data_IF_256258507033
#
_entry.id   IF_256258507033
#
_cell.length_a   1.000
_cell.length_b   1.000
_cell.length_c   1.000
_cell.angle_alpha   90.00
_cell.angle_beta   90.00
_cell.angle_gamma   90.00
#
_symmetry.space_group_name_H-M   'P 1'
#
loop_
_entity.id
_entity.type
_entity.pdbx_description
1 polymer ?
#
# COMPACT_ATOMS: atom_id res chain seq x y z
N UNK A 1 15.29 38.97 32.41
CA UNK A 1 15.06 37.68 31.73
C UNK A 1 14.83 36.49 32.51
N UNK A 2 13.80 35.71 31.93
CA UNK A 2 13.20 34.92 32.59
C UNK A 2 13.27 33.32 31.58
N UNK A 3 14.12 32.49 31.82
CA UNK A 3 14.00 31.24 30.88
C UNK A 3 13.00 30.50 31.14
N UNK A 4 11.86 30.27 30.03
CA UNK A 4 10.67 29.32 30.35
C UNK A 4 11.46 28.11 29.57
N UNK A 5 11.17 26.99 30.62
CA UNK A 5 11.67 25.78 30.12
C UNK A 5 10.25 24.79 30.04
N UNK A 6 10.11 24.36 28.20
CA UNK A 6 9.01 23.56 28.09
C UNK A 6 9.49 22.74 28.35
N UNK A 7 9.18 21.85 29.21
CA UNK A 7 8.65 20.41 29.87
C UNK A 7 7.60 19.91 28.73
N UNK A 8 7.68 19.15 27.74
CA UNK A 8 7.45 17.97 27.28
C UNK A 8 6.60 16.99 28.06
N UNK A 9 5.95 16.87 28.44
CA UNK A 9 4.48 15.49 29.44
C UNK A 9 4.63 14.81 28.13
N UNK A 10 5.78 13.20 28.07
CA UNK A 10 5.10 12.46 26.90
C UNK A 10 4.14 11.34 28.10
N UNK A 11 3.20 11.69 27.82
CA UNK A 11 1.79 10.48 28.44
C UNK A 11 2.24 9.32 27.72
N UNK A 12 2.23 8.26 28.67
CA UNK A 12 2.51 6.90 28.52
C UNK A 12 1.36 6.17 28.46
N UNK A 13 0.04 5.91 27.50
CA UNK A 13 -0.81 5.46 27.63
C UNK A 13 -0.25 4.05 28.14
N UNK A 14 -0.19 3.60 29.12
CA UNK A 14 -0.22 1.91 29.15
C UNK A 14 -2.12 1.65 29.27
N UNK A 15 -2.76 1.18 28.29
CA UNK A 15 -4.01 0.45 27.82
C UNK A 15 -3.51 -1.08 28.04
N UNK A 16 -4.21 -1.13 28.59
CA UNK A 16 -4.62 -3.02 28.73
C UNK A 16 -4.37 -3.52 27.73
N UNK A 17 -3.36 -4.28 27.13
CA UNK A 17 -2.77 -5.32 25.69
C UNK A 17 -4.16 -6.16 25.50
N UNK A 18 -4.73 -5.47 24.84
CA UNK A 18 -6.05 -6.06 23.36
C UNK A 18 -5.08 -7.15 23.18
N UNK A 19 -5.48 -7.63 22.78
CA UNK A 19 -4.49 -9.25 22.20
C UNK A 19 -5.16 -9.06 21.03
N UNK A 20 -4.71 -8.60 19.76
CA UNK A 20 -5.24 -8.37 18.63
C UNK A 20 -4.67 -10.27 18.34
N UNK A 21 -5.78 -10.79 18.38
CA UNK A 21 -5.70 -12.40 18.10
C UNK A 21 -5.81 -12.23 16.49
N UNK A 22 -4.99 -12.39 15.65
CA UNK A 22 -5.27 -12.96 14.42
C UNK A 22 -6.15 -14.46 14.33
N UNK A 23 -7.68 -13.84 13.97
CA UNK A 23 -8.37 -14.75 13.46
C UNK A 23 -8.04 -15.69 12.34
N UNK A 24 -6.93 -16.32 13.02
CA UNK A 24 -7.05 -17.85 11.32
C UNK A 24 -7.54 -18.75 12.11
N UNK A 25 -8.54 -19.54 11.13
CA UNK A 25 -9.24 -20.90 10.86
C UNK A 25 -9.12 -21.49 9.74
N UNK A 26 -8.83 -22.75 10.33
CA UNK A 26 -8.69 -23.90 9.02
C UNK A 26 -10.30 -24.38 8.56
N UNK A 27 -10.70 -23.79 7.20
CA UNK A 27 -12.18 -24.57 6.48
C UNK A 27 -11.43 -25.90 5.45
N UNK A 28 -11.16 -26.78 6.10
CA UNK A 28 -10.81 -27.86 5.10
C UNK A 28 -9.21 -27.58 4.81
N UNK A 29 -8.66 -27.67 3.47
CA UNK A 29 -7.62 -27.37 2.59
C UNK A 29 -7.37 -25.53 2.63
N UNK A 30 -8.04 -25.01 3.12
CA UNK A 30 -8.02 -23.32 3.43
C UNK A 30 -7.47 -23.10 4.20
N UNK A 31 -6.85 -22.01 4.72
CA UNK A 31 -6.51 -21.19 5.54
C UNK A 31 -7.12 -20.45 5.23
N UNK A 32 -8.11 -19.42 6.59
CA UNK A 32 -9.05 -18.29 6.57
C UNK A 32 -7.82 -17.47 7.61
N UNK A 33 -7.56 -15.85 6.99
CA UNK A 33 -6.93 -15.05 7.77
C UNK A 33 -7.79 -13.64 7.81
N UNK A 34 -8.17 -13.13 9.06
CA UNK A 34 -8.11 -11.83 9.14
C UNK A 34 -6.89 -11.11 9.65
N UNK A 35 -7.06 -9.85 8.90
CA UNK A 35 -5.71 -8.77 9.42
C UNK A 35 -5.64 -7.57 8.87
N UNK A 36 -4.48 -6.93 9.23
CA UNK A 36 -4.32 -5.06 8.47
C UNK A 36 -3.26 -5.46 7.10
N UNK A 37 -2.85 -6.90 6.54
CA UNK A 37 -1.95 -7.03 5.60
C UNK A 37 -2.54 -7.91 4.62
N UNK A 38 -2.86 -7.63 3.63
CA UNK A 38 -3.73 -8.49 2.63
C UNK A 38 -2.58 -9.42 1.83
N UNK A 39 -2.91 -10.59 1.68
CA UNK A 39 -2.60 -11.85 1.08
C UNK A 39 -1.08 -11.46 -0.24
N UNK A 40 -1.93 -10.40 -1.05
CA UNK A 40 -1.38 -10.16 -2.52
C UNK A 40 -0.21 -9.03 -1.97
N UNK A 41 0.74 -9.77 -2.62
CA UNK A 41 2.47 -8.87 -2.03
C UNK A 41 3.01 -8.60 -3.43
N UNK A 42 2.21 -9.11 -4.55
CA UNK A 42 3.22 -8.10 -5.64
C UNK A 42 2.06 -7.36 -6.35
N UNK A 43 0.82 -6.90 -5.80
CA UNK A 43 0.12 -6.26 -6.25
C UNK A 43 -0.15 -4.32 -5.51
N UNK A 44 0.91 -4.41 -4.96
CA UNK A 44 1.26 -3.17 -4.37
C UNK A 44 0.72 -1.45 -4.99
N UNK A 45 0.09 -1.91 -5.76
CA UNK A 45 -0.73 -0.52 -6.76
C UNK A 45 -0.52 0.86 -6.31
N UNK A 46 -0.27 1.84 -6.52
CA UNK A 46 -0.14 3.35 -6.13
C UNK A 46 0.76 3.63 -4.94
N UNK A 47 1.71 4.72 -5.56
CA UNK A 47 2.77 5.00 -4.51
C UNK A 47 2.55 5.34 -3.28
N UNK A 48 1.57 6.07 -2.98
CA UNK A 48 0.90 6.89 -1.93
C UNK A 48 0.26 5.56 -1.05
N UNK A 49 0.91 5.98 0.55
CA UNK A 49 -0.04 5.32 1.68
C UNK A 49 -1.64 5.34 1.75
N UNK A 50 -2.11 4.81 2.11
CA UNK A 50 -3.62 5.31 2.56
C UNK A 50 -3.73 6.64 3.37
N UNK A 51 -4.67 7.05 3.48
CA UNK A 51 -4.92 8.23 3.94
C UNK A 51 -4.62 8.61 5.26
N UNK A 52 -3.34 9.30 6.23
CA UNK A 52 -3.22 9.04 7.65
C UNK A 52 -4.85 9.37 8.49
N UNK A 53 -4.65 8.39 9.10
CA UNK A 53 -5.94 8.34 9.95
C UNK A 53 -7.24 7.26 9.31
N UNK A 54 -6.88 6.89 8.47
CA UNK A 54 -8.22 5.60 7.99
C UNK A 54 -7.55 4.23 8.86
N UNK A 55 -9.30 3.63 8.74
CA UNK A 55 -9.28 2.13 9.56
C UNK A 55 -8.79 1.36 7.84
N UNK A 56 -8.19 0.26 7.97
CA UNK A 56 -8.17 -0.70 7.14
C UNK A 56 -7.93 -1.78 7.69
N UNK A 57 -8.12 -3.02 7.01
CA UNK A 57 -8.47 -4.56 7.08
C UNK A 57 -8.49 -5.08 6.26
N UNK A 58 -8.72 -6.54 6.01
CA UNK A 58 -9.05 -7.50 4.81
C UNK A 58 -9.29 -9.01 5.71
N UNK A 59 -9.43 -9.66 4.84
CA UNK A 59 -10.20 -11.27 5.21
C UNK A 59 -9.37 -11.48 3.99
N UNK A 60 -8.91 -12.63 4.41
CA UNK A 60 -7.80 -13.60 3.19
C UNK A 60 -8.56 -14.94 3.41
N UNK A 61 -8.59 -15.82 2.30
CA UNK A 61 -8.85 -17.56 1.88
C UNK A 61 -7.78 -17.73 1.15
N UNK A 62 -6.60 -18.68 1.52
CA UNK A 62 -5.67 -19.19 0.87
C UNK A 62 -5.43 -20.58 0.68
N UNK A 63 -5.03 -21.71 -0.28
CA UNK A 63 -5.01 -22.92 -0.61
C UNK A 63 -3.62 -23.07 -0.64
N UNK A 64 -3.05 -24.38 -0.02
CA UNK A 64 -1.78 -25.24 0.11
C UNK A 64 -1.47 -24.84 -1.54
N UNK A 65 -2.37 -24.99 -2.56
CA UNK A 65 -2.27 -24.92 -4.38
C UNK A 65 -1.63 -23.85 -4.69
N UNK A 66 -1.52 -22.88 -3.71
CA UNK A 66 -1.14 -21.39 -4.27
C UNK A 66 -2.03 -20.49 -4.22
N UNK A 67 -3.53 -20.78 -4.52
CA UNK A 67 -4.97 -20.09 -4.99
C UNK A 67 -5.06 -19.30 -3.93
N UNK A 68 -5.24 -18.11 -4.22
CA UNK A 68 -6.03 -17.55 -2.63
C UNK A 68 -6.96 -16.40 -3.19
N UNK A 69 -8.14 -16.00 -2.55
CA UNK A 69 -8.80 -15.14 -2.99
C UNK A 69 -9.07 -13.88 -1.65
N UNK A 70 -9.40 -12.88 -1.36
CA UNK A 70 -9.28 -12.00 -0.28
C UNK A 70 -9.99 -10.63 -0.74
N UNK A 71 -10.59 -9.82 0.21
CA UNK A 71 -11.07 -8.70 -0.02
C UNK A 71 -10.64 -7.37 1.38
N UNK A 72 -10.02 -6.60 0.48
CA UNK A 72 -8.69 -5.90 1.81
C UNK A 72 -10.20 -4.18 1.30
N UNK A 73 -10.18 -3.89 2.47
CA UNK A 73 -10.35 -2.00 2.92
C UNK A 73 -9.55 -0.83 3.00
N UNK A 74 -8.71 -0.51 1.99
CA UNK A 74 -7.32 0.35 2.68
C UNK A 74 -8.23 1.85 3.36
N UNK A 75 -9.21 1.79 3.12
CA UNK A 75 -10.01 3.15 3.91
C UNK A 75 -11.73 2.28 3.79
N UNK A 76 -11.97 2.49 5.09
CA UNK A 76 -13.56 1.81 5.60
C UNK A 76 -14.58 3.45 5.56
N UNK A 77 -13.86 4.39 5.20
CA UNK A 77 -14.88 5.27 4.91
C UNK A 77 -15.34 6.16 6.20
N UNK A 78 -15.15 5.62 7.46
CA UNK A 78 -15.47 6.12 9.11
C UNK A 78 -14.94 7.47 9.43
N UNK A 79 -13.78 8.11 8.47
CA UNK A 79 -13.50 9.14 9.00
C UNK A 79 -13.59 10.24 8.00
N UNK A 80 -14.13 11.46 8.48
CA UNK A 80 -14.37 12.31 7.34
C UNK A 80 -13.63 12.82 6.23
N UNK A 81 -14.11 12.77 5.33
CA UNK A 81 -13.47 13.38 4.06
C UNK A 81 -12.69 12.05 3.50
N UNK A 82 -12.94 10.72 4.14
CA UNK A 82 -12.84 9.52 3.77
C UNK A 82 -13.71 8.30 2.90
N UNK A 83 -13.71 8.26 1.76
CA UNK A 83 -14.40 7.06 1.09
C UNK A 83 -14.09 5.80 1.51
N UNK A 84 -15.38 5.18 1.54
CA UNK A 84 -14.98 3.19 1.46
C UNK A 84 -14.74 3.17 0.16
N UNK A 85 -13.03 2.26 0.39
CA UNK A 85 -12.85 1.46 -0.74
C UNK A 85 -12.63 -0.16 -0.64
N UNK A 86 -13.31 -0.76 -1.22
CA UNK A 86 -12.85 -2.72 -1.14
C UNK A 86 -12.39 -2.72 -2.22
N UNK A 87 -10.93 -3.62 -1.88
CA UNK A 87 -10.46 -4.35 -3.15
C UNK A 87 -11.04 -5.76 -2.79
N UNK A 88 -11.08 -6.40 -3.85
CA UNK A 88 -11.39 -7.65 -4.24
C UNK A 88 -10.50 -8.19 -4.84
N UNK A 89 -10.03 -9.42 -4.86
CA UNK A 89 -8.45 -10.20 -5.35
C UNK A 89 -9.43 -11.40 -5.35
N UNK A 90 -8.43 -12.28 -6.75
CA UNK A 90 -7.76 -13.31 -6.65
C UNK A 90 -6.67 -13.28 -7.20
N UNK A 91 -5.96 -14.28 -6.83
CA UNK A 91 -4.52 -14.36 -7.45
C UNK A 91 -3.61 -16.14 -7.37
N UNK A 92 -2.76 -16.41 -7.77
CA UNK A 92 -2.22 -17.24 -7.69
C UNK A 92 -0.74 -17.39 -7.18
N UNK A 93 -0.29 -17.86 -6.39
CA UNK A 93 1.23 -17.76 -6.13
C UNK A 93 1.99 -18.64 -5.19
N UNK A 94 2.95 -19.28 -5.81
CA UNK A 94 3.62 -20.17 -6.27
C UNK A 94 5.33 -20.04 -6.01
N UNK A 95 5.79 -20.65 -5.03
CA UNK A 95 7.66 -20.67 -4.80
C UNK A 95 7.63 -21.76 -6.02
N UNK A 96 8.63 -22.03 -6.96
CA UNK A 96 9.36 -22.99 -7.32
C UNK A 96 10.19 -23.63 -6.81
N UNK A 97 11.03 -22.79 -6.10
CA UNK A 97 12.11 -23.53 -5.16
C UNK A 97 12.48 -22.74 -3.68
N UNK A 98 13.65 -22.59 -2.87
CA UNK A 98 13.69 -21.82 -2.12
C UNK A 98 13.91 -20.50 -2.19
N UNK A 99 14.22 -20.08 -3.46
CA UNK A 99 14.98 -18.82 -4.06
C UNK A 99 14.00 -17.93 -4.68
N UNK A 100 13.78 -18.93 -5.57
CA UNK A 100 12.40 -18.41 -6.80
C UNK A 100 11.28 -18.56 -6.71
N UNK A 101 10.07 -17.76 -6.57
CA UNK A 101 8.48 -17.71 -6.79
C UNK A 101 8.58 -16.86 -7.87
N UNK A 102 6.64 -16.95 -7.66
CA UNK A 102 5.87 -15.92 -8.75
C UNK A 102 4.27 -16.01 -7.76
N UNK A 103 4.04 -14.79 -8.74
CA UNK A 103 2.32 -14.61 -8.07
C UNK A 103 2.13 -13.62 -8.94
N UNK A 104 0.69 -14.12 -9.45
CA UNK A 104 -0.14 -13.30 -10.68
C UNK A 104 -1.48 -12.91 -10.06
N UNK A 105 -1.98 -12.17 -10.64
CA UNK A 105 -3.18 -11.83 -10.01
C UNK A 105 -4.56 -10.75 -10.74
N UNK A 106 -5.48 -10.70 -9.86
CA UNK A 106 -6.24 -9.68 -10.28
C UNK A 106 -6.54 -8.71 -9.33
N UNK A 107 -7.04 -7.99 -9.09
CA UNK A 107 -7.62 -6.88 -8.12
C UNK A 107 -9.21 -5.98 -9.02
N UNK A 108 -10.28 -6.08 -8.36
CA UNK A 108 -11.69 -5.36 -8.53
C UNK A 108 -11.38 -4.06 -7.51
N UNK A 109 -11.58 -3.27 -7.39
CA UNK A 109 -11.61 -2.00 -7.03
C UNK A 109 -12.77 -1.55 -7.34
N UNK A 110 -13.29 -0.79 -6.08
CA UNK A 110 -14.94 -0.87 -5.41
C UNK A 110 -15.14 0.25 -4.23
N UNK A 111 -15.99 1.17 -5.07
CA UNK A 111 -16.25 2.71 -4.45
C UNK A 111 -17.56 3.08 -4.21
N UNK A 112 -18.25 1.95 -2.94
CA UNK A 112 -19.79 1.91 -2.82
C UNK A 112 -20.48 3.24 -2.04
N UNK A 113 -19.17 4.20 -1.88
CA UNK A 113 -20.01 5.36 -1.09
C UNK A 113 -20.30 6.75 -1.91
N UNK A 114 -19.52 6.62 -3.06
CA UNK A 114 -19.25 7.86 -4.02
C UNK A 114 -19.64 7.07 -6.20
N UNK A 115 -19.72 7.97 -6.49
CA UNK A 115 -20.55 8.31 -7.72
C UNK A 115 -19.24 7.72 -8.62
N UNK A 116 -17.84 7.19 -8.73
CA UNK A 116 -17.10 7.20 -8.65
C UNK A 116 -17.26 5.40 -9.76
N UNK A 117 -16.83 4.81 -10.98
CA UNK A 117 -16.73 4.53 -11.43
C UNK A 117 -15.55 2.87 -11.01
N UNK A 118 -16.14 1.84 -10.60
CA UNK A 118 -14.99 0.64 -10.20
C UNK A 118 -13.67 0.33 -11.70
N UNK A 119 -12.92 0.01 -10.75
CA UNK A 119 -11.50 -0.22 -11.94
C UNK A 119 -11.26 -1.37 -11.37
N UNK A 120 -10.28 -2.14 -12.26
CA UNK A 120 -9.21 -3.45 -12.84
C UNK A 120 -8.12 -3.52 -12.07
N UNK A 121 -7.64 -4.12 -11.92
CA UNK A 121 -5.95 -4.03 -12.09
C UNK A 121 -5.48 -5.95 -12.00
N UNK A 122 -4.75 -6.04 -13.05
CA UNK A 122 -3.73 -7.69 -13.40
C UNK A 122 -2.33 -7.10 -12.67
N UNK A 123 -2.02 -7.89 -12.10
CA UNK A 123 -0.67 -7.53 -10.92
C UNK A 123 0.41 -9.06 -11.67
N UNK A 124 1.34 -8.89 -11.83
CA UNK A 124 2.31 -10.14 -11.95
C UNK A 124 3.58 -9.76 -11.30
N UNK A 125 4.55 -10.80 -10.87
CA UNK A 125 6.31 -10.68 -10.20
C UNK A 125 6.56 -11.48 -9.53
N UNK A 126 8.02 -11.51 -9.80
CA UNK A 126 8.75 -12.72 -9.02
C UNK A 126 9.45 -12.12 -7.31
N UNK A 127 9.58 -13.57 -6.86
CA UNK A 127 9.90 -13.35 -5.78
C UNK A 127 12.00 -14.37 -6.29
N UNK A 128 13.04 -13.13 -5.71
CA UNK A 128 14.30 -13.94 -6.38
C UNK A 128 14.99 -13.29 -4.57
N UNK A 129 15.63 -14.53 -3.77
CA UNK A 129 16.10 -14.41 -2.62
C UNK A 129 15.66 -13.64 -1.30
N UNK A 130 14.36 -13.54 -1.68
CA UNK A 130 13.96 -12.89 -0.56
C UNK A 130 13.44 -11.28 -1.35
N UNK A 131 14.17 -10.89 -2.49
CA UNK A 131 13.22 -9.52 -2.94
C UNK A 131 12.50 -9.92 -3.84
N UNK A 132 11.25 -8.98 -3.73
CA UNK A 132 10.40 -8.79 -4.76
C UNK A 132 9.88 -7.92 -5.85
N UNK A 133 9.67 -8.37 -7.02
CA UNK A 133 9.81 -7.63 -8.12
C UNK A 133 8.47 -7.48 -9.18
N UNK A 134 8.03 -6.44 -9.28
CA UNK A 134 6.39 -6.92 -9.26
C UNK A 134 5.68 -5.44 -10.40
N UNK A 135 4.59 -6.09 -11.47
CA UNK A 135 4.48 -5.31 -12.20
C UNK A 135 2.92 -4.98 -12.09
N UNK A 136 1.64 -3.93 -11.96
CA UNK A 136 0.59 -3.64 -11.91
C UNK A 136 0.43 -2.74 -13.13
N UNK A 137 -1.04 -3.32 -13.78
CA UNK A 137 -1.70 -2.56 -15.02
C UNK A 137 -3.23 -2.06 -14.62
N UNK A 138 -3.37 -1.18 -14.56
CA UNK A 138 -4.96 -0.40 -13.94
C UNK A 138 -5.55 -0.13 -15.17
N UNK A 139 -6.96 -0.39 -15.54
CA UNK A 139 -7.63 0.18 -16.41
C UNK A 139 -9.03 0.75 -15.84
N UNK A 140 -8.40 1.66 -14.81
CA UNK A 140 -8.52 2.72 -14.41
C UNK A 140 -9.95 3.73 -15.48
N UNK A 141 -11.20 3.96 -15.32
CA UNK A 141 -11.72 4.59 -16.15
C UNK A 141 -11.14 5.68 -16.75
N UNK A 142 -10.76 6.23 -15.30
CA UNK A 142 -10.07 8.08 -15.46
C UNK A 142 -8.81 7.84 -16.15
N UNK A 143 -8.19 6.96 -15.97
CA UNK A 143 -6.87 6.84 -16.08
C UNK A 143 -6.26 5.56 -16.25
N UNK A 144 -5.12 5.42 -16.88
CA UNK A 144 -4.04 3.70 -17.05
C UNK A 144 -2.96 4.33 -16.03
N UNK A 145 -2.99 2.76 -15.56
CA UNK A 145 -1.67 3.45 -14.37
C UNK A 145 -0.85 1.71 -14.60
N UNK A 146 0.27 2.00 -14.53
CA UNK A 146 1.02 1.02 -14.99
C UNK A 146 2.26 1.72 -13.73
N UNK A 147 2.66 0.18 -12.82
CA UNK A 147 3.32 0.44 -11.78
C UNK A 147 3.95 -0.79 -11.80
N UNK A 148 5.35 -0.07 -11.54
CA UNK A 148 6.43 -1.54 -11.46
C UNK A 148 7.27 -0.81 -10.11
N UNK A 149 7.35 -1.52 -9.14
CA UNK A 149 7.93 -1.87 -8.18
C UNK A 149 8.78 -3.12 -7.81
N UNK A 150 10.05 -2.83 -7.00
CA UNK A 150 11.18 -3.26 -6.62
C UNK A 150 11.43 -3.51 -4.67
N UNK A 151 11.17 -4.83 -4.05
CA UNK A 151 11.38 -4.96 -2.50
C UNK A 151 12.42 -5.88 -2.42
N UNK A 152 13.62 -5.51 -1.81
CA UNK A 152 14.79 -5.86 -1.39
C UNK A 152 15.14 -6.41 -0.03
N UNK A 153 14.34 -7.87 -0.08
CA UNK A 153 14.75 -8.66 1.12
C UNK A 153 16.05 -9.29 0.93
N UNK A 154 16.71 -9.48 1.92
CA UNK A 154 18.28 -10.24 2.13
C UNK A 154 18.47 -10.28 3.22
N UNK A 155 19.74 -10.47 3.26
CA UNK A 155 20.89 -9.82 4.57
C UNK A 155 20.81 -8.35 4.43
N UNK A 156 20.10 -7.73 4.80
CA UNK A 156 19.52 -6.41 5.29
C UNK A 156 21.43 -5.53 5.80
N UNK A 157 21.81 -4.92 5.10
CA UNK A 157 22.46 -4.53 5.49
C UNK A 157 22.78 -3.47 7.19
N UNK A 158 23.02 -3.86 8.19
CA UNK A 158 22.42 -3.29 9.45
C UNK A 158 21.40 -3.30 9.68
N UNK A 159 20.60 -4.71 9.29
CA UNK A 159 19.36 -4.51 9.41
C UNK A 159 18.16 -3.64 9.21
N UNK A 160 18.40 -2.87 7.95
CA UNK A 160 17.71 -2.65 7.06
C UNK A 160 17.04 -2.56 5.71
N UNK A 161 15.89 -2.73 5.97
CA UNK A 161 15.28 -3.17 4.62
C UNK A 161 15.26 -1.60 3.40
N UNK A 162 15.04 -2.42 2.47
CA UNK A 162 14.99 -1.03 1.28
C UNK A 162 13.62 -1.53 0.32
N UNK A 163 12.74 -0.87 0.17
CA UNK A 163 11.55 -0.88 -1.32
C UNK A 163 11.63 0.29 -1.88
N UNK A 164 11.46 0.49 -3.37
CA UNK A 164 11.37 1.49 -4.28
C UNK A 164 10.34 1.75 -4.86
N UNK A 165 8.77 1.70 -5.07
CA UNK A 165 8.36 1.76 -5.73
C UNK A 165 8.03 3.01 -7.37
N UNK A 166 7.85 2.81 -8.24
CA UNK A 166 7.55 3.89 -9.37
C UNK A 166 6.72 3.64 -10.26
N UNK A 167 5.59 4.29 -10.68
CA UNK A 167 4.74 4.40 -11.30
C UNK A 167 3.96 5.30 -12.19
N UNK A 168 3.90 5.23 -13.56
CA UNK A 168 3.54 5.75 -14.54
C UNK A 168 2.33 5.66 -14.35
N UNK A 169 1.47 7.36 -15.06
CA UNK A 169 0.26 7.48 -15.26
C UNK A 169 -0.39 8.20 -16.62
N UNK A 170 -1.29 7.25 -16.76
CA UNK A 170 -1.97 8.09 -18.39
C UNK A 170 -3.14 8.67 -18.00
N UNK A 171 -3.42 9.99 -18.27
CA UNK A 171 -4.95 10.62 -18.05
C UNK A 171 -5.34 9.71 -19.47
N UNK A 172 -6.62 9.30 -19.43
CA UNK A 172 -8.01 9.31 -20.40
C UNK A 172 -8.11 10.71 -21.11
N UNK A 173 -8.44 11.69 -20.03
CA UNK A 173 -8.95 13.15 -20.78
C UNK A 173 -7.89 13.68 -20.21
N UNK A 174 -6.83 14.31 -21.24
CA UNK A 174 -6.12 15.42 -20.30
C UNK A 174 -6.60 16.67 -19.09
N UNK A 175 -5.97 16.77 -18.55
CA UNK A 175 -6.47 17.74 -17.39
C UNK A 175 -5.61 19.04 -17.57
N UNK A 176 -6.10 20.21 -18.04
CA UNK A 176 -5.59 21.77 -17.89
C UNK A 176 -5.24 22.40 -16.43
N UNK A 177 -4.13 23.08 -16.82
CA UNK A 177 -3.08 23.58 -15.92
C UNK A 177 -2.63 24.45 -16.20
N UNK A 178 -2.27 25.34 -15.30
CA UNK A 178 -1.01 26.61 -15.63
C UNK A 178 -0.17 26.66 -16.68
N UNK A 179 -0.46 26.74 -18.17
CA UNK A 179 0.09 26.87 -19.16
C UNK A 179 0.40 25.55 -19.84
N UNK A 180 -0.80 25.10 -19.53
CA UNK A 180 -0.90 23.65 -20.75
C UNK A 180 -2.12 22.56 -19.95
N UNK A 181 -1.45 21.47 -20.49
CA UNK A 181 -2.11 20.67 -20.36
C UNK A 181 -1.39 19.28 -19.68
N UNK A 182 -1.94 18.50 -19.21
CA UNK A 182 -1.18 17.53 -18.17
C UNK A 182 -2.14 15.93 -18.71
N UNK A 183 -0.89 15.40 -19.46
CA UNK A 183 -2.06 13.95 -20.12
C UNK A 183 -1.14 12.88 -19.61
N UNK A 184 0.44 12.99 -18.98
CA UNK A 184 0.94 11.57 -18.25
C UNK A 184 1.44 12.76 -17.09
N UNK A 185 1.80 11.64 -16.10
CA UNK A 185 2.97 11.58 -15.18
C UNK A 185 3.21 10.69 -14.13
N UNK A 186 4.72 10.82 -13.43
CA UNK A 186 4.57 9.90 -12.80
C UNK A 186 5.07 9.87 -11.41
N UNK A 187 4.95 9.11 -10.51
CA UNK A 187 5.50 8.97 -9.09
C UNK A 187 6.18 7.84 -8.40
N UNK A 188 6.85 8.26 -7.62
CA UNK A 188 7.75 7.20 -6.69
C UNK A 188 8.18 7.31 -5.70
N UNK A 189 7.86 6.45 -4.99
CA UNK A 189 8.98 6.19 -2.96
C UNK A 189 9.79 5.68 -2.84
N UNK A 190 10.62 5.68 -1.93
CA UNK A 190 11.79 4.75 -1.42
C UNK A 190 11.19 4.81 0.00
N UNK A 191 11.26 3.73 0.33
CA UNK A 191 10.79 3.31 2.18
C UNK A 191 12.19 3.00 2.79
N UNK A 192 12.71 2.88 4.06
CA UNK A 192 13.30 2.37 4.78
C UNK A 192 12.94 1.95 6.03
N UNK A 193 12.93 0.50 5.94
CA UNK A 193 11.94 -0.23 7.24
C UNK A 193 13.11 -0.28 8.24
N UNK A 194 13.11 -0.77 9.55
CA UNK A 194 13.91 -1.21 10.36
C UNK A 194 13.31 -2.03 11.57
N UNK A 195 13.46 -3.26 12.27
CA UNK A 195 12.88 -3.31 13.22
C UNK A 195 13.74 -2.64 14.52
N UNK A 196 12.85 -2.11 15.42
CA UNK A 196 13.52 -1.17 16.70
C UNK A 196 12.63 -1.82 18.16
N UNK A 197 13.52 -2.73 18.75
CA UNK A 197 12.52 -2.81 20.34
C UNK A 197 11.17 -3.52 19.89
N UNK A 198 10.80 -4.44 19.08
CA UNK A 198 9.80 -5.07 18.82
C UNK A 198 8.94 -3.77 18.15
N UNK A 199 9.14 -3.13 17.77
CA UNK A 199 8.14 -1.87 16.84
C UNK A 199 8.97 -2.11 15.38
N UNK A 200 8.18 -2.48 14.41
CA UNK A 200 8.86 -1.89 12.94
C UNK A 200 8.80 -0.82 12.44
N UNK A 201 9.66 0.34 12.05
CA UNK A 201 9.90 1.62 12.05
C UNK A 201 10.16 1.79 10.15
N UNK A 202 9.07 2.40 9.79
CA UNK A 202 9.15 3.08 7.91
C UNK A 202 8.97 4.05 7.97
N UNK A 203 10.73 4.66 7.26
CA UNK A 203 10.66 5.74 6.36
C UNK A 203 10.32 5.95 5.32
N UNK A 204 9.20 6.62 4.85
CA UNK A 204 8.95 6.23 3.25
C UNK A 204 9.19 7.89 3.00
N UNK A 205 10.03 8.21 1.63
CA UNK A 205 9.87 9.55 1.14
C UNK A 205 9.05 9.56 -0.41
N UNK A 206 8.40 10.13 -1.20
CA UNK A 206 7.53 9.83 -1.66
C UNK A 206 7.42 11.25 -3.30
N UNK A 207 7.75 11.49 -4.01
CA UNK A 207 6.93 12.19 -4.53
C UNK A 207 6.92 11.90 -6.39
N UNK A 208 6.55 12.95 -7.18
CA UNK A 208 5.90 12.87 -8.16
C UNK A 208 6.91 14.13 -9.29
N UNK A 209 6.50 14.19 -10.42
CA UNK A 209 6.70 14.70 -11.65
C UNK A 209 5.47 16.13 -11.93
N UNK A 210 4.58 15.90 -11.04
CA UNK A 210 4.00 17.14 -10.89
C UNK A 210 4.48 18.12 -9.67
N UNK A 211 4.20 19.42 -9.79
CA UNK A 211 4.33 20.54 -8.49
C UNK A 211 3.35 21.71 -8.98
N UNK A 212 2.97 22.38 -7.81
CA UNK A 212 2.43 23.65 -8.02
C UNK A 212 0.77 23.30 -8.39
N UNK A 213 0.80 24.50 -9.75
CA UNK A 213 -0.65 24.64 -9.78
C UNK A 213 -0.80 22.71 -11.02
N UNK A 214 0.51 21.87 -11.33
CA UNK A 214 -0.24 20.68 -12.06
C UNK A 214 -0.44 20.07 -11.34
N UNK A 215 -0.28 19.94 -9.69
CA UNK A 215 -1.01 19.06 -8.94
C UNK A 215 -2.90 19.03 -9.02
N UNK A 216 -3.34 19.45 -9.13
CA UNK A 216 -4.64 19.23 -10.03
C UNK A 216 -4.93 18.41 -10.98
N UNK A 217 -4.12 18.08 -11.38
CA UNK A 217 -3.80 16.66 -12.69
C UNK A 217 -3.82 15.26 -11.58
N UNK A 218 -3.73 15.28 -10.73
CA UNK A 218 -3.35 14.24 -10.08
C UNK A 218 -4.51 13.91 -8.67
N UNK A 219 -4.71 12.44 -9.66
CA UNK A 219 -6.24 11.81 -9.26
C UNK A 219 -6.03 10.32 -8.24
N UNK A 220 -5.05 10.34 -7.52
CA UNK A 220 -4.78 9.15 -6.38
C UNK A 220 -5.78 9.70 -5.18
N UNK A 221 -5.68 8.21 -4.23
CA UNK A 221 -5.82 8.45 -3.48
C UNK A 221 -5.76 9.24 -2.34
N UNK A 222 -4.92 10.87 -2.76
CA UNK A 222 -5.14 11.65 -1.72
C UNK A 222 -4.53 12.95 -2.98
N UNK A 223 -5.17 14.06 -2.75
CA UNK A 223 -4.68 15.18 -3.29
C UNK A 223 -3.42 15.96 -3.52
N UNK A 224 -2.23 15.10 -2.88
CA UNK A 224 -0.96 15.72 -2.60
C UNK A 224 0.09 15.37 -3.43
N UNK A 225 0.56 16.36 -4.43
CA UNK A 225 1.19 15.55 -5.30
C UNK A 225 2.67 15.97 -5.77
N UNK A 226 3.07 16.86 -4.45
CA UNK A 226 4.37 17.16 -3.44
C UNK A 226 5.53 16.19 -3.10
N UNK A 227 6.16 16.42 -2.86
CA UNK A 227 7.26 15.68 -1.81
C UNK A 227 6.86 15.74 -0.11
N UNK A 228 6.59 14.62 -0.09
CA UNK A 228 6.38 13.81 1.25
C UNK A 228 7.02 12.79 2.00
N UNK A 229 7.11 13.09 3.37
CA UNK A 229 7.79 12.38 4.07
C UNK A 229 6.88 11.52 5.22
N UNK A 230 6.76 10.07 5.08
CA UNK A 230 5.83 9.39 6.10
C UNK A 230 6.90 8.28 7.00
N UNK A 231 6.34 8.74 8.05
CA UNK A 231 6.64 7.89 9.45
C UNK A 231 5.50 6.79 9.59
N UNK A 232 5.97 5.65 9.38
CA UNK A 232 4.93 4.86 10.17
C UNK A 232 5.83 4.22 10.78
N UNK A 233 4.84 3.59 12.41
CA UNK A 233 5.46 2.61 13.21
C UNK A 233 4.54 1.59 13.58
N UNK A 234 4.80 0.38 13.53
CA UNK A 234 3.80 -1.09 13.53
C UNK A 234 4.63 -1.80 14.98
N UNK A 235 3.74 -2.21 15.81
CA UNK A 235 3.46 -2.85 16.59
C UNK A 235 2.46 -3.98 16.76
N UNK A 236 3.56 -4.91 16.62
CA UNK A 236 2.54 -6.67 16.37
C UNK A 236 2.28 -6.96 17.90
N UNK A 237 0.84 -7.08 18.38
CA UNK A 237 0.92 -7.53 19.49
C UNK A 237 0.81 -9.04 19.85
N UNK A 238 1.57 -9.97 19.32
CA UNK A 238 1.43 -11.34 19.39
C UNK A 238 1.95 -11.78 21.24
#
# INVERSE_FOLDING_TARGET
>A
MRKTFCLLLVGLLAGPSAHAQIFQAELGDFDLKLGTTPSRSMAQGLVKPAAVGSFHGGLDLSHDSGLYVGQYAPSMGITPGKDLEIDSYVGFKQPFDQILGYEVGMIHYSYPSVETLDSQELFGGLTLLGSRFGVALSNDPDKQNNTLFADLGGNQPFGIGVSMKYTTHQLNTPVAVDGGYVSSFTDWSVQLSRPFMGVDLDLTYSNSSLSGSDCSAYSGHNSQCDGLVTLKAVRTFY
#
